data_IF_636190437346
#
_entry.id   IF_636190437346
#
_cell.length_a   1.000
_cell.length_b   1.000
_cell.length_c   1.000
_cell.angle_alpha   90.00
_cell.angle_beta   90.00
_cell.angle_gamma   90.00
#
_symmetry.space_group_name_H-M   'P 1'
#
loop_
_entity.id
_entity.type
_entity.pdbx_description
1 polymer ?
#
# COMPACT_ATOMS: atom_id res chain seq x y z
N UNK A 1 -14.33 -4.75 -23.83
CA UNK A 1 -14.06 -3.66 -23.47
C UNK A 1 -15.17 -2.87 -22.69
N UNK A 2 -16.87 -2.95 -24.04
CA UNK A 2 -17.99 -2.07 -23.94
C UNK A 2 -19.05 -2.73 -22.26
N UNK A 3 -18.71 -4.38 -22.25
CA UNK A 3 -19.29 -4.90 -21.30
C UNK A 3 -18.57 -4.73 -19.86
N UNK A 4 -17.38 -4.36 -20.27
CA UNK A 4 -16.06 -4.41 -18.95
C UNK A 4 -16.57 -3.01 -18.41
N UNK A 5 -16.75 -1.98 -19.15
CA UNK A 5 -17.50 -0.47 -18.65
C UNK A 5 -18.65 -0.19 -18.16
N UNK A 6 -19.45 -1.33 -18.92
CA UNK A 6 -21.10 -1.21 -18.50
C UNK A 6 -20.74 -2.03 -16.42
N UNK A 7 -20.07 -3.09 -16.66
CA UNK A 7 -19.98 -3.50 -15.64
C UNK A 7 -19.60 -2.86 -14.37
N UNK A 8 -18.54 -1.63 -14.50
CA UNK A 8 -17.82 -1.03 -13.88
C UNK A 8 -18.12 0.32 -13.58
N UNK A 9 -19.09 1.05 -13.95
CA UNK A 9 -19.39 2.02 -13.92
C UNK A 9 -19.43 2.76 -12.68
N UNK A 10 -19.34 1.60 -11.63
CA UNK A 10 -19.48 2.25 -10.05
C UNK A 10 -18.64 2.46 -9.78
N UNK A 11 -17.01 1.98 -10.36
CA UNK A 11 -15.72 2.01 -9.74
C UNK A 11 -15.06 3.71 -10.38
N UNK A 12 -14.41 3.88 -9.42
CA UNK A 12 -13.49 5.02 -10.04
C UNK A 12 -12.47 4.23 -10.79
N UNK A 13 -13.04 4.13 -12.49
CA UNK A 13 -12.47 3.80 -13.71
C UNK A 13 -11.45 4.55 -14.69
N UNK A 14 -10.01 4.65 -14.22
CA UNK A 14 -9.74 5.74 -15.41
C UNK A 14 -9.15 5.12 -16.29
N UNK A 15 -9.67 5.09 -17.83
CA UNK A 15 -9.30 4.86 -19.17
C UNK A 15 -7.87 5.85 -19.43
N UNK A 16 -6.69 5.29 -19.48
CA UNK A 16 -5.18 5.85 -19.78
C UNK A 16 -5.38 5.86 -21.64
N UNK A 17 -5.41 6.77 -22.17
CA UNK A 17 -5.91 6.81 -23.70
C UNK A 17 -3.49 7.50 -24.44
N UNK A 18 -3.58 6.91 -25.68
CA UNK A 18 -2.31 7.56 -26.04
C UNK A 18 -1.92 8.82 -25.37
N UNK A 19 -1.45 9.37 -25.04
CA UNK A 19 -0.08 10.56 -25.26
C UNK A 19 -0.56 11.16 -23.78
N UNK A 20 -0.77 10.88 -22.51
CA UNK A 20 -1.01 11.47 -21.42
C UNK A 20 0.18 10.89 -20.25
N UNK A 21 1.43 11.10 -20.59
CA UNK A 21 2.68 10.48 -19.48
C UNK A 21 2.34 11.40 -17.93
N UNK A 22 1.99 12.62 -18.14
CA UNK A 22 1.53 13.32 -16.57
C UNK A 22 0.97 12.34 -15.58
N UNK A 23 -0.06 11.69 -16.36
CA UNK A 23 -1.68 11.34 -15.98
C UNK A 23 -1.14 9.55 -15.40
N UNK A 24 0.05 9.20 -15.62
CA UNK A 24 0.72 7.72 -15.01
C UNK A 24 1.02 8.20 -13.54
N UNK A 25 1.38 9.54 -13.39
CA UNK A 25 2.13 9.97 -12.05
C UNK A 25 0.64 9.99 -10.83
N UNK A 26 -0.76 10.19 -11.53
CA UNK A 26 -1.75 10.28 -10.75
C UNK A 26 -2.66 9.07 -10.05
N UNK A 27 -2.83 7.93 -10.68
CA UNK A 27 -2.95 6.58 -10.40
C UNK A 27 -2.11 6.01 -9.18
N UNK A 28 -2.75 6.18 -8.14
CA UNK A 28 -1.74 5.62 -7.38
C UNK A 28 -1.99 4.26 -7.17
N UNK A 29 -0.62 3.32 -6.64
CA UNK A 29 -0.36 2.25 -6.55
C UNK A 29 -1.27 1.40 -5.94
N UNK A 30 -2.29 2.15 -4.99
CA UNK A 30 -3.01 1.21 -4.30
C UNK A 30 -4.28 0.87 -5.32
N UNK A 31 -4.22 1.14 -6.21
CA UNK A 31 -5.35 0.60 -7.56
C UNK A 31 -4.56 -0.72 -8.37
N UNK A 32 -5.61 -1.91 -8.63
CA UNK A 32 -5.29 -3.00 -9.20
C UNK A 32 -4.76 -2.46 -10.68
N UNK A 33 -3.66 -2.61 -11.10
CA UNK A 33 -3.38 -2.62 -12.70
C UNK A 33 -3.95 -3.85 -13.40
N UNK A 34 -4.34 -3.92 -14.27
CA UNK A 34 -4.84 -4.98 -15.61
C UNK A 34 -3.82 -5.17 -16.48
N UNK A 35 -3.32 -6.00 -16.96
CA UNK A 35 -2.97 -6.49 -17.86
C UNK A 35 -1.14 -5.56 -17.65
N UNK A 36 -0.80 -5.16 -16.70
CA UNK A 36 0.23 -5.11 -16.13
C UNK A 36 1.55 -6.57 -15.68
N UNK A 37 3.04 -6.31 -16.23
CA UNK A 37 3.89 -7.33 -16.28
C UNK A 37 3.98 -7.39 -14.61
N UNK A 38 3.59 -6.37 -13.97
CA UNK A 38 3.83 -6.70 -12.28
C UNK A 38 3.41 -8.07 -11.87
N UNK A 39 4.22 -8.21 -11.01
CA UNK A 39 3.74 -10.07 -10.24
C UNK A 39 2.19 -9.34 -9.57
N UNK A 40 1.26 -10.50 -9.46
CA UNK A 40 -0.03 -10.29 -9.15
C UNK A 40 -1.04 -9.34 -9.48
N UNK A 41 -0.79 -8.68 -10.72
CA UNK A 41 -1.86 -8.05 -11.47
C UNK A 41 -2.34 -9.04 -12.02
N UNK A 42 -4.07 -9.24 -12.32
CA UNK A 42 -4.57 -9.92 -12.83
C UNK A 42 -4.36 -9.20 -14.21
N UNK A 43 -4.17 -10.50 -15.13
CA UNK A 43 -4.63 -10.50 -16.81
C UNK A 43 -5.86 -9.58 -17.36
N UNK A 44 -6.25 -9.02 -18.23
CA UNK A 44 -7.70 -9.26 -18.63
C UNK A 44 -8.75 -9.63 -18.77
N UNK A 45 -8.06 -11.30 -19.03
CA UNK A 45 -8.98 -12.50 -19.28
C UNK A 45 -8.99 -13.09 -17.31
N UNK A 46 -7.95 -13.35 -16.70
CA UNK A 46 -8.72 -13.35 -15.63
C UNK A 46 -9.40 -12.51 -14.66
N UNK A 47 -9.26 -10.92 -15.08
CA UNK A 47 -10.33 -9.83 -14.12
C UNK A 47 -11.70 -10.15 -14.57
N UNK A 48 -11.91 -10.08 -16.14
CA UNK A 48 -13.25 -10.44 -16.37
C UNK A 48 -13.77 -11.68 -16.09
N UNK A 49 -13.36 -12.90 -16.19
CA UNK A 49 -13.34 -14.34 -15.39
C UNK A 49 -13.19 -14.32 -14.04
N UNK A 50 -12.73 -15.29 -14.14
CA UNK A 50 -12.49 -15.92 -13.02
C UNK A 50 -11.06 -15.47 -12.06
N UNK A 51 -11.21 -14.05 -11.24
CA UNK A 51 -9.63 -13.79 -10.08
C UNK A 51 -9.61 -14.31 -8.72
N UNK A 52 -9.08 -14.90 -8.47
CA UNK A 52 -9.45 -15.96 -6.76
C UNK A 52 -9.19 -14.33 -5.83
N UNK A 53 -8.15 -13.67 -6.10
CA UNK A 53 -8.32 -12.32 -5.27
C UNK A 53 -9.14 -10.96 -5.65
N UNK A 54 -9.76 -11.35 -6.36
CA UNK A 54 -10.62 -10.12 -6.83
C UNK A 54 -11.62 -9.71 -5.69
N UNK A 55 -12.45 -10.46 -4.80
CA UNK A 55 -13.02 -10.14 -4.06
C UNK A 55 -12.46 -9.44 -2.60
N UNK A 56 -11.42 -9.84 -2.41
CA UNK A 56 -10.13 -9.08 -1.49
C UNK A 56 -9.86 -7.89 -2.07
N UNK A 57 -9.31 -7.57 -3.23
CA UNK A 57 -8.72 -6.13 -4.10
C UNK A 57 -10.19 -5.25 -4.44
N UNK A 58 -11.46 -5.63 -4.72
CA UNK A 58 -12.09 -5.00 -4.67
C UNK A 58 -12.82 -4.62 -3.21
N UNK A 59 -12.15 -4.97 -2.02
CA UNK A 59 -12.78 -4.46 -1.14
C UNK A 59 -12.52 -3.22 -0.36
N UNK A 60 -13.62 -2.23 0.31
CA UNK A 60 -12.74 -1.00 0.92
C UNK A 60 -11.43 -0.92 1.59
N UNK A 61 -10.68 0.22 1.18
CA UNK A 61 -9.11 -0.33 1.90
C UNK A 61 -9.11 1.52 2.92
N UNK A 62 -9.63 1.98 3.73
CA UNK A 62 -10.17 3.07 4.31
C UNK A 62 -8.69 3.64 4.93
N UNK A 63 -7.65 2.65 5.33
CA UNK A 63 -6.36 2.94 6.10
C UNK A 63 -5.48 3.59 4.75
N UNK A 64 -5.46 2.01 3.30
CA UNK A 64 -4.43 2.71 2.80
C UNK A 64 -5.12 3.92 1.84
N UNK A 65 -5.87 4.07 1.62
CA UNK A 65 -6.87 5.57 1.34
C UNK A 65 -5.95 6.88 2.18
N UNK A 66 -6.26 6.91 3.71
CA UNK A 66 -6.04 7.35 4.36
C UNK A 66 -4.33 7.81 4.35
N UNK A 67 -3.76 6.74 4.31
CA UNK A 67 -1.71 7.33 4.24
C UNK A 67 -1.81 7.69 3.03
N UNK A 68 -2.57 7.24 1.60
CA UNK A 68 -2.24 7.84 0.26
C UNK A 68 -2.58 9.07 0.98
N UNK A 69 -3.62 9.63 1.05
CA UNK A 69 -3.94 10.99 1.31
C UNK A 69 -3.25 11.62 2.27
N UNK A 70 -2.03 10.79 2.62
CA UNK A 70 -1.23 11.54 4.29
C UNK A 70 0.02 12.04 3.64
N UNK A 71 0.40 10.62 2.84
CA UNK A 71 1.81 10.73 1.96
C UNK A 71 1.81 11.66 0.70
N UNK A 72 0.73 11.57 0.03
CA UNK A 72 0.47 12.17 -1.33
C UNK A 72 1.07 13.65 -1.41
N UNK A 73 -0.01 14.19 -0.13
CA UNK A 73 0.81 16.20 -0.39
C UNK A 73 1.68 16.29 0.23
N UNK A 74 2.62 15.62 0.12
CA UNK A 74 3.74 16.01 0.82
C UNK A 74 5.55 15.73 0.07
N UNK A 75 5.61 14.59 -0.07
CA UNK A 75 6.49 13.97 -0.85
C UNK A 75 7.27 12.71 -1.99
N UNK A 76 7.25 13.72 -2.79
CA UNK A 76 7.93 12.68 -4.07
C UNK A 76 8.77 14.08 -4.59
N UNK A 77 8.00 15.44 -5.23
CA UNK A 77 8.79 16.23 -6.07
C UNK A 77 9.34 17.58 -5.11
N UNK A 78 8.81 17.84 -3.88
CA UNK A 78 9.59 18.68 -2.85
C UNK A 78 10.87 18.28 -2.40
N UNK A 79 10.84 16.72 -2.10
CA UNK A 79 11.75 16.04 -1.35
C UNK A 79 12.86 15.36 -2.33
N UNK A 80 12.60 15.53 -3.54
CA UNK A 80 13.62 14.81 -4.74
C UNK A 80 14.79 16.76 -5.01
N UNK A 81 14.33 17.71 -4.85
CA UNK A 81 14.52 18.81 -5.32
C UNK A 81 15.59 19.07 -4.09
N UNK A 82 15.16 19.30 -2.67
CA UNK A 82 15.70 19.38 -1.38
C UNK A 82 16.87 18.09 -1.38
N UNK A 83 18.04 18.03 -0.81
CA UNK A 83 18.87 16.80 -0.84
C UNK A 83 18.58 17.13 0.36
N UNK A 84 18.27 15.90 1.04
CA UNK A 84 18.15 15.15 2.20
C UNK A 84 19.47 15.38 3.63
N UNK A 85 19.13 15.38 4.31
CA UNK A 85 20.88 15.47 4.82
C UNK A 85 20.84 13.81 5.22
N UNK A 86 22.24 13.46 5.28
CA UNK A 86 22.32 12.01 5.94
C UNK A 86 21.63 11.71 6.28
N UNK A 87 21.70 12.28 7.96
CA UNK A 87 20.91 11.33 8.93
C UNK A 87 19.50 11.06 8.36
N UNK A 88 18.81 12.12 7.69
CA UNK A 88 17.48 11.54 7.03
C UNK A 88 17.21 10.49 6.61
N UNK A 89 18.49 10.57 5.48
CA UNK A 89 18.47 9.47 4.50
C UNK A 89 18.97 8.07 5.46
N UNK A 90 19.18 8.35 6.51
CA UNK A 90 19.22 7.20 7.17
C UNK A 90 18.10 6.25 7.47
N UNK A 91 17.02 7.59 8.10
CA UNK A 91 15.74 6.77 8.73
C UNK A 91 15.03 6.79 7.50
N UNK A 92 14.95 7.31 6.43
CA UNK A 92 14.23 6.69 5.30
C UNK A 92 14.70 5.32 4.20
N UNK A 93 15.68 5.21 4.46
CA UNK A 93 16.61 3.73 4.36
C UNK A 93 15.77 2.60 5.39
N UNK A 94 15.76 3.17 6.31
CA UNK A 94 15.49 2.04 7.59
C UNK A 94 13.86 1.87 7.43
N UNK A 95 13.25 3.05 7.12
CA UNK A 95 11.32 2.52 7.10
C UNK A 95 11.39 2.05 5.53
N UNK A 96 12.12 2.39 4.45
CA UNK A 96 11.81 1.21 3.38
C UNK A 96 12.46 0.05 3.56
N UNK A 97 13.71 -0.27 4.74
CA UNK A 97 13.71 -1.80 4.13
C UNK A 97 12.80 -2.41 5.53
N UNK A 98 11.93 -2.06 6.45
CA UNK A 98 11.24 -2.30 6.88
C UNK A 98 10.05 -2.61 6.49
N UNK A 99 9.07 -1.51 5.51
CA UNK A 99 7.99 -2.23 5.50
C UNK A 99 8.31 -2.54 3.99
N UNK A 100 7.28 -3.08 3.50
CA UNK A 100 7.09 -3.43 1.79
C UNK A 100 5.33 -3.86 1.36
N UNK A 101 5.38 -3.96 0.18
CA UNK A 101 4.57 -3.94 -0.06
C UNK A 101 3.33 -5.65 0.23
N UNK A 102 2.16 -5.76 0.22
CA UNK A 102 1.80 -7.06 0.90
C UNK A 102 1.45 -8.06 -0.04
N UNK A 103 1.57 -9.41 0.42
CA UNK A 103 1.26 -10.58 -0.85
C UNK A 103 0.17 -10.47 -1.65
N UNK A 104 -0.20 -11.43 -2.65
CA UNK A 104 -0.74 -11.15 -3.74
C UNK A 104 -2.37 -11.27 -3.11
N UNK A 105 -3.21 -10.94 -3.35
CA UNK A 105 -4.76 -10.42 -2.72
C UNK A 105 -5.62 -12.26 -3.42
N UNK A 106 -4.45 -12.88 -4.45
CA UNK A 106 -5.02 -14.19 -4.93
C UNK A 106 -4.43 -15.71 -4.28
N UNK A 107 -3.18 -14.73 -2.99
CA UNK A 107 -2.64 -16.27 -2.46
C UNK A 107 -3.65 -16.86 -1.30
N UNK A 108 -3.65 -17.82 -1.08
CA UNK A 108 -4.57 -18.44 0.16
C UNK A 108 -3.49 -18.73 1.15
N UNK A 109 -4.33 -18.08 2.17
CA UNK A 109 -3.50 -17.92 3.74
C UNK A 109 -3.81 -18.70 4.71
N UNK A 110 -3.10 -19.38 5.03
CA UNK A 110 -3.22 -20.51 6.12
C UNK A 110 -2.94 -19.75 7.32
N UNK A 111 -3.02 -20.40 8.50
CA UNK A 111 -2.74 -19.55 9.92
C UNK A 111 -0.95 -19.60 10.25
N UNK A 112 -0.39 -19.94 9.41
CA UNK A 112 1.07 -20.06 9.71
C UNK A 112 1.39 -18.65 8.63
N UNK A 113 0.85 -18.50 7.58
CA UNK A 113 0.71 -17.32 6.95
C UNK A 113 0.57 -16.12 7.17
N UNK A 114 -0.80 -16.44 7.62
CA UNK A 114 -1.46 -15.47 8.76
C UNK A 114 -0.26 -14.50 9.82
N UNK A 115 0.21 -15.81 11.19
CA UNK A 115 1.16 -15.16 11.37
C UNK A 115 2.23 -14.61 10.95
N UNK A 116 2.64 -15.40 9.89
CA UNK A 116 4.00 -14.66 9.36
C UNK A 116 4.07 -13.01 8.93
N UNK A 117 2.22 -12.74 8.36
CA UNK A 117 2.36 -11.44 7.99
C UNK A 117 1.67 -10.25 8.75
N UNK A 118 1.42 -10.62 9.94
CA UNK A 118 1.18 -10.20 11.37
C UNK A 118 2.49 -9.47 11.82
N UNK A 119 3.25 -10.95 12.20
CA UNK A 119 4.74 -9.95 12.45
C UNK A 119 5.25 -9.10 11.29
N UNK A 120 5.00 -9.86 10.34
CA UNK A 120 5.92 -8.55 9.65
C UNK A 120 5.20 -7.41 9.19
N UNK A 121 3.91 -7.03 9.35
CA UNK A 121 2.81 -6.27 9.78
C UNK A 121 3.38 -5.32 10.66
N UNK A 122 3.47 -5.87 11.90
CA UNK A 122 4.20 -4.90 13.26
C UNK A 122 5.83 -4.48 12.86
N UNK A 123 6.67 -4.94 12.03
CA UNK A 123 7.78 -4.31 12.01
C UNK A 123 7.88 -3.70 11.75
N UNK A 124 6.30 -3.31 10.71
CA UNK A 124 6.77 -2.22 9.77
C UNK A 124 6.28 -1.02 10.54
N UNK A 125 5.24 -1.26 11.12
CA UNK A 125 4.32 -0.75 12.14
C UNK A 125 5.27 0.35 13.19
N UNK A 126 6.68 -0.51 13.44
CA UNK A 126 7.37 -0.40 14.55
C UNK A 126 8.15 0.44 14.14
N UNK A 127 8.94 0.50 12.88
CA UNK A 127 9.79 1.55 11.86
C UNK A 127 8.62 2.43 11.61
N UNK A 128 7.62 2.35 11.56
CA UNK A 128 6.98 4.19 11.34
C UNK A 128 6.81 4.73 12.46
N UNK A 129 6.55 4.00 13.45
CA UNK A 129 6.87 4.93 14.86
C UNK A 129 8.30 5.82 15.12
N UNK A 130 9.27 5.10 14.82
CA UNK A 130 10.49 5.08 14.98
C UNK A 130 10.46 6.15 13.84
N UNK A 131 10.69 5.88 13.06
CA UNK A 131 10.28 6.72 11.76
C UNK A 131 9.62 8.95 11.99
N UNK A 132 8.70 8.24 13.33
CA UNK A 132 7.95 9.41 13.05
C UNK A 132 8.52 10.32 14.72
N UNK A 133 9.20 9.01 15.38
CA UNK A 133 10.53 10.24 16.34
C UNK A 133 11.55 10.30 15.86
N UNK A 134 11.84 9.88 14.64
CA UNK A 134 13.38 10.41 14.93
C UNK A 134 13.73 11.97 14.47
N UNK A 135 12.56 12.30 14.71
CA UNK A 135 13.17 14.24 14.91
C UNK A 135 13.27 14.84 13.90
N UNK A 136 13.03 14.34 12.65
CA UNK A 136 13.52 14.77 10.80
C UNK A 136 12.28 15.56 11.07
N UNK A 137 12.64 16.67 10.73
CA UNK A 137 11.33 18.40 9.97
C UNK A 137 10.43 17.97 9.70
N UNK A 138 10.79 16.98 8.31
CA UNK A 138 9.88 17.24 6.97
C UNK A 138 9.63 15.68 7.43
N UNK A 139 9.74 14.82 7.93
CA UNK A 139 9.05 13.36 7.90
C UNK A 139 8.16 13.34 8.76
N UNK A 140 8.35 13.75 9.99
CA UNK A 140 8.03 14.01 11.46
C UNK A 140 6.57 13.80 11.13
N UNK A 141 5.78 15.14 10.69
CA UNK A 141 3.90 15.35 10.30
C UNK A 141 3.44 14.57 9.49
N UNK A 142 4.36 13.38 8.50
CA UNK A 142 3.21 12.75 7.46
C UNK A 142 3.39 11.50 8.91
N UNK A 143 4.82 11.47 8.84
CA UNK A 143 4.86 9.93 9.62
C UNK A 143 3.83 9.81 10.96
N UNK A 144 3.67 11.07 12.34
CA UNK A 144 2.63 11.47 12.97
C UNK A 144 1.45 10.47 12.44
N UNK A 145 1.40 11.03 11.16
CA UNK A 145 -0.13 11.13 10.48
C UNK A 145 -0.28 9.59 10.42
N UNK A 146 0.23 9.33 9.73
CA UNK A 146 0.48 7.35 9.44
C UNK A 146 0.47 7.01 10.66
N UNK A 147 1.21 6.87 11.21
CA UNK A 147 1.19 6.50 13.13
C UNK A 147 -0.47 6.23 13.72
N UNK A 148 -1.13 7.50 13.06
CA UNK A 148 -2.34 8.00 13.48
C UNK A 148 -3.19 6.92 13.30
N UNK A 149 -3.29 6.89 11.77
CA UNK A 149 -4.35 5.94 10.51
C UNK A 149 -4.02 4.62 10.87
N UNK A 150 -2.91 4.14 11.15
CA UNK A 150 -2.47 2.65 11.30
C UNK A 150 -2.69 2.34 13.00
N UNK A 151 -3.28 3.15 13.30
CA UNK A 151 -3.15 2.89 14.94
C UNK A 151 -4.02 1.86 15.34
N UNK A 152 -5.10 1.31 14.66
CA UNK A 152 -5.80 0.18 15.07
C UNK A 152 -5.61 -0.63 14.50
N UNK A 153 -4.50 -0.99 13.68
CA UNK A 153 -3.70 -2.48 13.31
C UNK A 153 -2.62 -2.88 14.49
N UNK A 154 -2.64 -2.39 14.94
CA UNK A 154 -1.51 -2.75 16.71
C UNK A 154 -2.41 -3.52 17.29
N UNK A 155 -4.02 -3.72 17.28
CA UNK A 155 -4.88 -4.39 18.60
C UNK A 155 -5.36 -5.92 17.01
N UNK A 156 -4.09 -5.81 15.59
CA UNK A 156 -4.84 -7.13 15.14
C UNK A 156 -4.22 -8.39 15.91
N UNK A 157 -4.98 -9.50 15.50
CA UNK A 157 -4.66 -10.59 16.14
C UNK A 157 -5.59 -11.54 15.55
N UNK A 158 -5.29 -13.08 15.50
CA UNK A 158 -5.83 -14.08 15.04
C UNK A 158 -7.18 -14.07 15.52
N UNK A 159 -7.88 -13.84 16.82
CA UNK A 159 -8.69 -14.04 17.03
C UNK A 159 -9.91 -12.90 16.66
N UNK A 160 -9.21 -11.52 16.43
CA UNK A 160 -9.72 -10.56 15.41
C UNK A 160 -9.82 -11.29 14.18
N UNK A 161 -8.75 -11.00 13.62
CA UNK A 161 -8.94 -11.70 11.99
C UNK A 161 -9.72 -12.44 11.92
N UNK A 162 -9.70 -13.77 12.26
CA UNK A 162 -10.80 -15.31 11.90
C UNK A 162 -12.17 -14.74 12.02
N UNK A 163 -12.39 -13.54 12.73
CA UNK A 163 -14.09 -13.62 12.52
C UNK A 163 -15.21 -13.72 11.27
N UNK A 164 -13.71 -13.23 10.44
CA UNK A 164 -14.73 -13.24 8.67
C UNK A 164 -14.08 -14.10 7.80
N UNK A 165 -13.29 -15.32 8.57
CA UNK A 165 -12.11 -15.99 7.68
C UNK A 165 -12.28 -16.50 6.68
N UNK A 166 -11.97 -16.23 5.61
CA UNK A 166 -11.96 -17.15 4.29
C UNK A 166 -10.58 -18.01 3.40
N UNK A 167 -10.47 -17.92 2.79
CA UNK A 167 -9.53 -18.76 2.05
C UNK A 167 -8.39 -17.87 2.26
N UNK A 168 -8.52 -16.80 1.64
CA UNK A 168 -7.30 -15.55 1.76
C UNK A 168 -7.03 -14.71 2.57
N UNK A 169 -6.49 -13.49 2.52
CA UNK A 169 -6.00 -12.62 3.47
C UNK A 169 -7.18 -12.05 4.18
N UNK A 170 -7.38 -11.78 5.63
CA UNK A 170 -8.71 -10.92 6.07
C UNK A 170 -8.58 -9.53 5.51
N UNK A 171 -9.94 -8.90 5.59
CA UNK A 171 -9.76 -7.57 4.53
C UNK A 171 -8.73 -6.41 5.55
N UNK A 172 -9.28 -6.38 6.10
CA UNK A 172 -8.41 -5.50 7.53
C UNK A 172 -7.08 -5.79 8.00
N UNK A 173 -6.44 -7.02 7.27
CA UNK A 173 -4.95 -7.40 7.40
C UNK A 173 -4.38 -6.35 5.86
N UNK A 174 -5.54 -6.50 4.45
CA UNK A 174 -4.75 -6.48 3.38
C UNK A 174 -4.44 -5.12 3.15
N UNK A 175 -5.84 -3.99 4.09
CA UNK A 175 -5.92 -2.68 4.13
C UNK A 175 -4.40 -2.20 4.37
N UNK A 176 -4.17 -2.65 5.92
CA UNK A 176 -3.44 -2.45 7.07
C UNK A 176 -2.07 -2.30 6.09
N UNK A 177 -1.44 -3.52 5.64
CA UNK A 177 -0.31 -4.30 4.93
C UNK A 177 -0.38 -3.44 3.06
N UNK A 178 -1.42 -3.17 2.95
CA UNK A 178 -1.21 -1.77 1.38
C UNK A 178 -0.93 -0.58 1.99
N UNK A 179 -1.29 -0.29 3.11
CA UNK A 179 -1.31 0.97 3.84
C UNK A 179 0.45 1.47 3.96
N UNK A 180 0.95 0.04 4.31
CA UNK A 180 2.17 0.17 4.89
C UNK A 180 3.25 0.12 3.37
N UNK A 181 2.63 -0.57 2.32
CA UNK A 181 2.97 -0.64 0.84
C UNK A 181 3.32 0.87 0.16
N UNK A 182 2.28 1.48 0.51
CA UNK A 182 2.41 3.39 0.06
C UNK A 182 3.24 4.01 0.52
N UNK A 183 3.66 3.99 1.91
CA UNK A 183 4.86 4.42 2.75
C UNK A 183 5.61 3.82 2.08
N UNK A 184 6.19 2.27 2.12
CA UNK A 184 7.37 1.62 1.46
C UNK A 184 7.68 2.24 0.36
N UNK A 185 7.02 2.42 -0.86
CA UNK A 185 6.69 3.18 -2.13
C UNK A 185 7.24 4.45 -1.98
N UNK A 186 6.33 5.31 -1.19
CA UNK A 186 7.02 6.81 -0.56
C UNK A 186 8.59 6.75 -0.35
N UNK A 187 8.80 5.94 0.72
CA UNK A 187 9.97 5.89 1.42
C UNK A 187 11.05 5.85 -0.16
N UNK A 188 10.76 4.68 -1.11
CA UNK A 188 11.54 4.32 -2.04
C UNK A 188 11.61 5.42 -3.18
N UNK A 189 10.78 6.58 -3.41
CA UNK A 189 10.53 7.49 -4.14
C UNK A 189 11.58 9.20 -3.63
N UNK A 190 11.72 8.79 -2.40
CA UNK A 190 12.63 9.90 -1.48
C UNK A 190 13.95 9.76 -0.78
N UNK A 191 14.17 8.28 -0.92
CA UNK A 191 15.72 7.77 -0.85
C UNK A 191 16.43 7.71 -2.02
N UNK A 192 17.66 8.10 -1.62
CA UNK A 192 18.45 8.18 -2.93
C UNK A 192 18.50 7.09 -3.23
N UNK A 193 19.22 7.10 -4.58
CA UNK A 193 19.42 5.67 -5.63
C UNK A 193 20.77 5.24 -5.34
N UNK A 194 20.87 4.06 -5.05
CA UNK A 194 22.07 3.12 -4.42
C UNK A 194 22.91 3.06 -5.73
#
# INVERSE_FOLDING_TARGET
>A
MWKFLAEHVYHPVELLGEGDEDRWITINRDFTSIDDDAVGNPTLAQYIGHWPGRALAQHPRPMAEAVALAVLPQGSRALRQQSLAPADIGVVRALYRSTRWPEDPSDEVDDAALTERLAKLRTGLDALRDAARSGVPDLARPMEECVRILAPAHEFTHAILNQDRDAYAPPALFDAERALGLIHDWAWSVGPDE
#
